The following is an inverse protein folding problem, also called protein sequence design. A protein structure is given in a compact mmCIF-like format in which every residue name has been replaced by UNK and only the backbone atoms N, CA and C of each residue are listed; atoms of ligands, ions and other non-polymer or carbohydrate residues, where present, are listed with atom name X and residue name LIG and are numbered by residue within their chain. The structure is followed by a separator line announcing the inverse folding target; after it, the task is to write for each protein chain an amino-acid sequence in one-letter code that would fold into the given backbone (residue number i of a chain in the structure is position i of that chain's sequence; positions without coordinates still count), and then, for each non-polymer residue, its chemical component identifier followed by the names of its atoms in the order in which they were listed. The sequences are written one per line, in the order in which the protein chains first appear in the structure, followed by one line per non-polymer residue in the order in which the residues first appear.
data_IF_563663529215
#
_entry.id   IF_563663529215
#
_cell.length_a   1.000
_cell.length_b   1.000
_cell.length_c   1.000
_cell.angle_alpha   90.00
_cell.angle_beta   90.00
_cell.angle_gamma   90.00
#
_symmetry.space_group_name_H-M   'P 1'
#
loop_
_entity.id
_entity.type
_entity.pdbx_description
1 polymer ?
#
# COMPACT_ATOMS: atom_id res chain seq x y z
N UNK A 1 13.09 18.74 51.15
CA UNK A 1 11.69 18.29 50.28
C UNK A 1 12.74 18.88 49.01
N UNK A 2 13.59 17.90 48.52
CA UNK A 2 14.23 17.68 47.53
C UNK A 2 13.56 17.23 46.05
N UNK A 3 12.82 18.20 44.94
CA UNK A 3 12.54 17.72 43.70
C UNK A 3 13.37 16.81 43.34
N UNK A 4 12.82 15.37 42.69
CA UNK A 4 13.86 14.84 41.91
C UNK A 4 12.84 15.19 39.91
N UNK A 5 14.28 15.67 39.86
CA UNK A 5 14.17 16.22 38.86
C UNK A 5 13.84 14.69 37.83
N UNK A 6 12.65 14.54 37.31
CA UNK A 6 12.31 13.35 36.59
C UNK A 6 13.70 13.49 35.13
N UNK A 7 14.02 12.90 35.15
CA UNK A 7 15.35 12.40 33.85
C UNK A 7 14.68 11.33 33.32
N UNK A 8 14.19 12.31 32.39
CA UNK A 8 13.42 11.87 30.97
C UNK A 8 14.24 10.44 30.31
N UNK A 9 14.34 8.86 31.03
CA UNK A 9 14.44 8.20 30.37
C UNK A 9 14.61 8.13 28.96
N UNK A 10 15.59 7.90 27.94
CA UNK A 10 15.52 7.91 26.29
C UNK A 10 14.53 6.48 26.20
N UNK A 11 13.89 6.93 25.15
CA UNK A 11 13.59 5.37 24.68
C UNK A 11 14.07 4.38 24.14
N UNK A 12 15.67 4.85 24.51
CA UNK A 12 16.56 3.49 23.78
C UNK A 12 16.97 2.95 25.46
N UNK A 13 17.15 3.92 26.60
CA UNK A 13 17.40 3.19 27.57
C UNK A 13 16.04 2.32 28.05
N UNK A 14 15.20 2.45 27.71
CA UNK A 14 13.77 1.62 28.26
C UNK A 14 14.32 0.06 27.09
N UNK A 15 14.59 0.36 25.85
CA UNK A 15 15.00 -1.13 25.10
C UNK A 15 15.62 -2.09 25.85
N UNK A 16 16.91 -1.35 26.29
CA UNK A 16 18.54 -1.78 26.11
C UNK A 16 17.98 -2.67 27.77
N UNK A 17 17.01 -1.82 28.93
CA UNK A 17 16.59 -2.72 29.99
C UNK A 17 15.84 -3.89 30.08
N UNK A 18 15.03 -3.93 28.29
CA UNK A 18 14.02 -4.83 28.53
C UNK A 18 15.30 -6.10 27.92
N UNK A 19 15.98 -5.81 27.44
CA UNK A 19 17.28 -6.60 27.04
C UNK A 19 18.18 -7.41 28.60
N UNK A 20 18.41 -6.63 28.65
CA UNK A 20 18.92 -7.15 30.29
C UNK A 20 18.33 -7.83 31.14
N UNK A 21 16.64 -7.41 31.21
CA UNK A 21 15.88 -8.32 32.01
C UNK A 21 15.42 -9.49 31.53
N UNK A 22 15.20 -9.56 29.79
CA UNK A 22 14.80 -10.95 29.35
C UNK A 22 16.30 -11.85 29.05
N UNK A 23 17.05 -11.03 29.30
CA UNK A 23 18.79 -12.02 29.40
C UNK A 23 19.21 -12.30 30.49
N UNK A 24 19.18 -11.38 31.96
CA UNK A 24 18.71 -12.42 33.19
C UNK A 24 17.66 -13.16 33.22
N UNK A 25 16.52 -13.32 32.98
CA UNK A 25 15.42 -14.47 32.71
C UNK A 25 16.11 -15.90 32.49
N UNK A 26 16.79 -15.84 31.19
CA UNK A 26 16.68 -16.49 30.53
C UNK A 26 18.07 -17.50 31.01
N UNK A 27 18.96 -16.19 31.60
CA UNK A 27 19.96 -16.94 32.24
C UNK A 27 19.58 -17.78 33.83
N UNK A 28 18.60 -17.13 34.59
CA UNK A 28 18.31 -17.64 35.20
C UNK A 28 17.47 -18.80 35.35
N UNK A 29 16.19 -18.90 34.27
CA UNK A 29 15.85 -19.97 33.60
C UNK A 29 16.81 -21.38 33.44
N UNK A 30 17.89 -21.15 32.70
CA UNK A 30 19.01 -21.80 32.86
C UNK A 30 19.86 -22.98 33.45
N UNK A 31 20.12 -21.81 34.76
CA UNK A 31 21.10 -21.90 35.78
C UNK A 31 19.86 -22.99 36.87
N UNK A 32 18.57 -22.61 36.78
CA UNK A 32 17.73 -23.16 37.44
C UNK A 32 17.41 -24.76 36.78
N UNK A 33 17.43 -25.01 35.59
CA UNK A 33 17.56 -25.85 35.20
C UNK A 33 18.95 -26.89 35.16
N UNK A 34 20.10 -26.23 34.68
CA UNK A 34 21.34 -26.99 35.09
C UNK A 34 20.98 -27.45 36.44
N UNK A 35 20.98 -26.65 37.36
CA UNK A 35 20.28 -27.48 39.17
C UNK A 35 19.97 -28.29 39.15
N UNK A 36 18.69 -28.30 38.72
CA UNK A 36 17.62 -29.44 39.24
C UNK A 36 17.58 -30.40 38.03
N UNK A 37 18.15 -30.62 36.69
CA UNK A 37 17.77 -31.74 35.96
C UNK A 37 19.33 -31.93 35.24
N UNK A 38 20.19 -31.12 34.60
CA UNK A 38 21.79 -31.32 34.38
C UNK A 38 22.44 -32.35 35.72
N UNK A 39 22.67 -31.71 36.81
CA UNK A 39 23.55 -31.88 37.96
C UNK A 39 22.83 -33.09 38.41
N UNK A 40 22.16 -33.68 38.83
CA UNK A 40 21.49 -34.97 39.03
C UNK A 40 21.67 -35.71 38.20
N UNK A 41 21.59 -35.99 36.57
CA UNK A 41 21.89 -36.61 35.96
C UNK A 41 23.15 -36.97 35.43
N UNK A 42 23.87 -35.71 35.62
CA UNK A 42 25.53 -36.12 35.46
C UNK A 42 25.89 -37.23 36.57
N UNK A 43 25.62 -36.62 37.86
CA UNK A 43 25.74 -37.47 39.06
C UNK A 43 25.53 -39.03 39.13
N UNK A 44 23.90 -39.19 38.48
CA UNK A 44 23.56 -40.33 38.45
C UNK A 44 24.62 -41.11 37.41
N UNK A 45 24.61 -40.53 35.95
CA UNK A 45 25.76 -41.11 35.09
C UNK A 45 26.82 -41.42 36.07
N UNK A 46 27.79 -40.67 36.51
CA UNK A 46 29.20 -40.66 36.57
C UNK A 46 28.80 -42.14 38.08
N UNK A 47 28.24 -41.97 39.04
CA UNK A 47 27.49 -43.48 39.53
C UNK A 47 27.62 -44.64 39.17
N UNK A 48 26.57 -44.52 38.02
CA UNK A 48 26.04 -45.58 36.87
C UNK A 48 27.72 -46.22 36.26
N UNK A 49 28.21 -45.11 36.15
CA UNK A 49 29.73 -45.78 35.49
C UNK A 49 30.85 -46.66 36.02
N UNK A 50 30.96 -46.58 37.67
CA UNK A 50 31.94 -46.40 38.69
C UNK A 50 31.01 -48.29 38.35
N UNK A 51 29.72 -48.05 38.83
CA UNK A 51 29.07 -49.90 39.31
C UNK A 51 29.24 -50.56 37.93
N UNK A 52 28.78 -50.13 37.04
CA UNK A 52 28.97 -51.39 35.72
C UNK A 52 29.51 -50.43 34.48
N UNK A 53 30.66 -51.04 34.52
CA UNK A 53 31.34 -49.79 33.29
C UNK A 53 31.05 -50.28 31.92
N UNK A 54 30.91 -51.99 31.32
CA UNK A 54 30.82 -52.22 30.50
C UNK A 54 29.25 -52.53 29.78
N UNK A 55 28.14 -52.40 30.39
CA UNK A 55 26.87 -52.14 29.94
C UNK A 55 26.73 -51.12 29.76
N UNK A 56 27.01 -50.17 30.72
CA UNK A 56 27.07 -48.86 30.31
C UNK A 56 27.93 -47.82 28.88
N UNK A 57 28.81 -48.15 29.09
CA UNK A 57 29.28 -47.83 27.30
C UNK A 57 28.89 -48.57 25.98
N UNK A 58 28.29 -49.62 26.39
CA UNK A 58 27.28 -50.45 25.21
C UNK A 58 25.76 -49.84 25.22
N UNK A 59 25.48 -49.21 26.37
CA UNK A 59 24.17 -48.20 26.31
C UNK A 59 24.27 -46.65 25.57
N UNK A 60 25.66 -46.28 26.17
CA UNK A 60 26.16 -44.99 25.63
C UNK A 60 26.26 -44.86 24.12
N UNK A 61 26.85 -45.74 23.95
CA UNK A 61 27.39 -45.98 22.06
C UNK A 61 25.83 -46.43 21.61
N UNK A 62 25.27 -47.33 21.94
CA UNK A 62 23.60 -47.43 21.50
C UNK A 62 22.58 -45.94 21.56
N UNK A 63 22.55 -45.36 22.39
CA UNK A 63 21.73 -43.96 22.37
C UNK A 63 22.61 -43.18 21.51
N UNK A 64 24.13 -43.06 21.62
CA UNK A 64 24.66 -41.96 20.38
C UNK A 64 24.23 -42.72 19.47
N UNK A 65 24.30 -43.31 18.69
CA UNK A 65 24.22 -44.52 17.64
C UNK A 65 22.68 -44.31 16.83
N UNK A 66 21.76 -44.72 17.96
CA UNK A 66 20.39 -44.36 17.66
C UNK A 66 19.36 -42.96 17.92
N UNK A 67 20.38 -41.92 18.45
CA UNK A 67 19.42 -40.49 18.28
C UNK A 67 20.01 -40.29 17.21
N UNK A 68 21.13 -40.41 16.58
CA UNK A 68 20.72 -39.72 15.09
C UNK A 68 20.02 -40.02 14.31
N UNK A 69 19.52 -41.74 13.89
CA UNK A 69 18.75 -41.84 12.90
C UNK A 69 17.45 -40.50 13.33
N UNK A 70 17.03 -40.83 14.89
CA UNK A 70 15.49 -40.18 15.31
C UNK A 70 16.16 -38.62 14.87
N UNK A 71 17.57 -37.92 14.72
CA UNK A 71 17.89 -36.12 14.70
C UNK A 71 17.69 -36.03 13.70
N UNK A 72 17.94 -37.04 12.52
CA UNK A 72 17.73 -37.06 10.91
C UNK A 72 16.48 -36.93 10.97
N UNK A 73 15.10 -37.59 10.85
CA UNK A 73 14.06 -37.79 11.34
C UNK A 73 13.09 -36.69 11.38
N UNK A 74 13.71 -35.98 12.34
CA UNK A 74 13.10 -34.44 13.34
C UNK A 74 13.70 -33.33 11.68
N UNK A 75 14.52 -33.50 11.52
CA UNK A 75 15.40 -32.31 10.44
C UNK A 75 14.52 -32.93 9.18
N UNK A 76 13.97 -33.82 8.56
CA UNK A 76 13.74 -34.30 7.68
C UNK A 76 12.43 -33.76 7.48
N UNK A 77 11.42 -34.30 9.26
CA UNK A 77 10.15 -33.77 9.03
C UNK A 77 9.70 -32.20 9.27
N UNK A 78 10.64 -31.60 9.88
CA UNK A 78 10.65 -29.95 9.97
C UNK A 78 10.94 -29.81 8.33
N UNK A 79 11.70 -29.94 7.87
CA UNK A 79 12.44 -29.52 6.18
C UNK A 79 10.98 -30.08 5.53
N UNK A 80 10.26 -31.03 5.69
CA UNK A 80 9.11 -31.73 4.46
C UNK A 80 8.04 -30.74 5.16
N UNK A 81 7.72 -30.60 6.41
CA UNK A 81 6.26 -29.26 6.61
C UNK A 81 6.65 -28.19 6.29
N UNK A 82 8.22 -27.19 6.49
CA UNK A 82 8.32 -26.48 6.17
C UNK A 82 8.22 -26.01 4.58
N UNK A 83 8.99 -27.04 3.55
CA UNK A 83 8.51 -27.02 1.92
C UNK A 83 7.08 -27.23 1.90
N UNK A 84 6.19 -27.86 2.46
CA UNK A 84 4.86 -28.12 2.24
C UNK A 84 4.08 -26.94 2.44
N UNK A 85 4.71 -26.27 3.42
CA UNK A 85 4.09 -24.44 4.06
C UNK A 85 4.15 -23.86 3.05
N UNK A 86 5.15 -23.69 2.26
CA UNK A 86 5.94 -22.48 1.61
C UNK A 86 5.22 -22.83 0.33
N UNK A 87 5.03 -24.24 -0.25
CA UNK A 87 4.40 -24.46 -1.42
C UNK A 87 3.23 -24.23 -1.58
N UNK A 88 2.28 -24.59 -0.31
CA UNK A 88 0.91 -24.12 0.09
C UNK A 88 0.51 -22.83 -0.66
N UNK A 89 1.11 -21.77 -0.08
CA UNK A 89 1.39 -20.42 0.14
C UNK A 89 1.76 -19.67 -0.94
N UNK A 90 2.90 -20.50 -1.72
CA UNK A 90 2.92 -19.95 -2.95
C UNK A 90 1.49 -20.10 -3.93
N UNK A 91 1.06 -21.27 -3.59
CA UNK A 91 0.14 -21.58 -4.99
C UNK A 91 -1.23 -21.55 -4.41
N UNK A 92 -1.84 -20.81 -3.18
CA UNK A 92 -2.89 -19.78 -2.88
C UNK A 92 -2.37 -18.29 -3.17
N UNK A 93 -1.40 -17.73 -3.58
CA UNK A 93 -0.72 -16.42 -3.66
C UNK A 93 -1.33 -16.45 -5.10
N UNK A 94 -0.61 -17.53 -5.78
CA UNK A 94 -0.61 -17.82 -7.70
C UNK A 94 -1.97 -17.48 -7.74
N UNK A 95 -2.77 -18.60 -7.48
CA UNK A 95 -4.85 -18.70 -7.48
C UNK A 95 -4.97 -17.32 -7.08
N UNK A 96 -4.77 -16.78 -5.62
CA UNK A 96 -5.60 -15.75 -5.91
C UNK A 96 -5.12 -14.69 -6.84
N UNK A 97 -3.82 -14.21 -6.96
CA UNK A 97 -3.20 -13.06 -8.34
C UNK A 97 -4.27 -13.81 -9.46
N UNK A 98 -3.79 -14.89 -9.97
CA UNK A 98 -5.07 -15.57 -11.33
C UNK A 98 -6.35 -14.92 -11.15
N UNK A 99 -7.34 -15.15 -10.09
CA UNK A 99 -8.39 -14.43 -9.56
C UNK A 99 -8.88 -13.55 -9.93
N UNK A 100 -7.67 -12.79 -8.86
CA UNK A 100 -8.12 -11.01 -9.18
C UNK A 100 -7.94 -10.63 -10.52
N UNK A 101 -6.73 -11.02 -11.63
CA UNK A 101 -6.34 -10.44 -12.61
C UNK A 101 -7.68 -10.91 -13.68
N UNK A 102 -8.07 -11.84 -13.67
CA UNK A 102 -9.67 -12.69 -14.14
C UNK A 102 -10.50 -11.55 -14.30
N UNK A 103 -10.73 -11.41 -12.46
CA UNK A 103 -12.59 -10.39 -12.77
C UNK A 103 -11.70 -8.88 -12.95
N UNK A 104 -10.61 -8.83 -12.50
CA UNK A 104 -9.89 -7.47 -13.27
C UNK A 104 -10.33 -7.28 -14.48
N UNK A 105 -9.97 -8.24 -15.20
CA UNK A 105 -9.78 -8.25 -16.89
C UNK A 105 -11.89 -8.19 -17.18
N UNK A 106 -12.25 -9.13 -16.68
CA UNK A 106 -13.85 -9.65 -17.02
C UNK A 106 -14.09 -7.91 -16.85
N UNK A 107 -14.15 -6.70 -15.68
CA UNK A 107 -14.61 -5.59 -15.68
C UNK A 107 -14.15 -4.68 -16.37
N UNK A 108 -13.04 -4.39 -16.81
CA UNK A 108 -12.16 -3.60 -17.72
C UNK A 108 -12.89 -3.69 -19.34
N UNK A 109 -13.49 -5.03 -19.37
CA UNK A 109 -13.89 -5.21 -20.25
C UNK A 109 -15.39 -4.80 -20.63
N UNK A 110 -16.15 -5.14 -19.21
CA UNK A 110 -17.33 -4.62 -19.10
C UNK A 110 -17.63 -2.82 -19.04
N UNK A 111 -16.68 -2.35 -18.19
CA UNK A 111 -16.53 -0.92 -18.40
C UNK A 111 -16.25 -0.58 -19.19
N UNK A 112 -14.89 -1.35 -20.84
CA UNK A 112 -15.00 -0.63 -21.54
C UNK A 112 -16.15 -0.48 -22.92
N UNK A 113 -17.05 -1.94 -22.60
CA UNK A 113 -17.68 -2.32 -23.72
C UNK A 113 -19.12 -1.19 -23.26
N UNK A 114 -19.62 -0.62 -21.79
CA UNK A 114 -20.80 -0.03 -21.62
C UNK A 114 -19.76 1.45 -21.70
N UNK A 115 -18.80 1.64 -21.75
CA UNK A 115 -18.49 2.95 -22.16
C UNK A 115 -18.57 3.40 -23.21
N UNK A 116 -18.29 2.31 -24.88
CA UNK A 116 -18.19 2.37 -25.93
C UNK A 116 -19.78 2.64 -26.34
N UNK A 117 -20.56 1.83 -26.01
CA UNK A 117 -22.03 1.53 -25.81
C UNK A 117 -22.91 2.92 -25.61
N UNK A 118 -22.32 3.63 -23.97
CA UNK A 118 -22.72 5.05 -24.00
C UNK A 118 -21.86 5.97 -25.13
N UNK A 119 -20.98 6.32 -25.51
CA UNK A 119 -20.93 6.96 -26.43
C UNK A 119 -21.31 6.71 -27.69
N UNK A 120 -21.33 5.60 -28.10
CA UNK A 120 -22.49 5.39 -29.31
C UNK A 120 -23.81 5.83 -29.37
N UNK A 121 -24.51 5.62 -28.41
CA UNK A 121 -25.99 6.24 -27.82
C UNK A 121 -25.94 7.36 -27.66
N UNK A 122 -24.89 8.33 -26.86
CA UNK A 122 -24.87 9.67 -27.09
C UNK A 122 -24.49 10.32 -28.26
N UNK A 123 -23.65 9.99 -28.78
CA UNK A 123 -23.30 10.56 -30.82
C UNK A 123 -25.07 10.02 -31.42
N UNK A 124 -25.26 9.08 -31.25
CA UNK A 124 -26.72 9.18 -31.98
C UNK A 124 -27.82 10.11 -31.59
N UNK A 125 -28.11 10.17 -30.09
CA UNK A 125 -29.16 10.73 -30.02
C UNK A 125 -28.54 12.39 -30.39
N UNK A 126 -27.52 12.66 -30.53
CA UNK A 126 -26.89 14.04 -31.04
C UNK A 126 -27.08 13.77 -32.12
N UNK A 127 -26.87 13.28 -32.91
CA UNK A 127 -27.35 13.09 -34.56
C UNK A 127 -28.82 12.98 -34.79
N UNK A 128 -29.28 12.43 -34.18
CA UNK A 128 -31.46 12.19 -34.01
C UNK A 128 -31.33 14.03 -33.89
N UNK A 129 -30.95 14.85 -32.65
CA UNK A 129 -31.78 15.79 -32.12
C UNK A 129 -30.93 17.02 -33.20
N UNK A 130 -29.91 17.01 -34.01
CA UNK A 130 -29.21 17.76 -34.89
C UNK A 130 -30.05 17.82 -35.98
N UNK A 131 -30.36 16.47 -36.39
CA UNK A 131 -31.20 15.53 -37.59
C UNK A 131 -32.42 15.95 -37.49
N UNK A 132 -33.55 15.67 -36.56
CA UNK A 132 -34.75 16.50 -36.04
C UNK A 132 -34.97 18.07 -36.03
N UNK A 133 -33.76 18.89 -35.49
CA UNK A 133 -33.66 20.69 -35.55
C UNK A 133 -33.54 20.96 -37.04
N UNK A 134 -32.54 19.89 -37.97
CA UNK A 134 -32.05 20.52 -39.30
C UNK A 134 -33.71 20.52 -40.12
N UNK A 135 -34.76 19.29 -40.21
CA UNK A 135 -36.03 19.27 -40.83
C UNK A 135 -37.03 20.55 -40.06
N UNK A 136 -36.90 20.57 -38.85
CA UNK A 136 -37.54 22.02 -38.48
C UNK A 136 -37.57 23.15 -38.95
N UNK A 137 -36.28 23.86 -39.12
CA UNK A 137 -35.87 24.80 -39.58
C UNK A 137 -36.00 24.99 -41.34
N UNK A 138 -35.31 24.23 -41.75
CA UNK A 138 -35.83 23.43 -43.49
C UNK A 138 -37.62 23.79 -43.90
N UNK A 139 -38.18 23.25 -42.59
CA UNK A 139 -39.93 23.25 -43.38
C UNK A 139 -40.11 24.76 -42.67
N UNK A 140 -39.57 25.68 -41.80
CA UNK A 140 -39.97 27.18 -41.39
C UNK A 140 -39.13 28.10 -42.45
N UNK A 141 -38.14 27.96 -43.12
CA UNK A 141 -37.30 28.73 -43.79
C UNK A 141 -36.99 28.50 -44.95
N UNK A 142 -36.72 27.42 -45.54
CA UNK A 142 -36.62 26.58 -47.17
C UNK A 142 -35.42 26.33 -47.19
N UNK A 143 -34.88 26.32 -48.47
CA UNK A 143 -32.94 26.11 -48.80
C UNK A 143 -32.26 27.27 -48.02
N UNK A 144 -32.76 28.27 -47.53
CA UNK A 144 -32.03 29.36 -46.68
C UNK A 144 -31.65 29.14 -45.37
N UNK A 145 -32.69 27.94 -44.91
CA UNK A 145 -32.33 27.56 -43.58
C UNK A 145 -30.83 26.62 -42.79
N UNK A 146 -30.17 26.24 -44.01
CA UNK A 146 -29.19 25.33 -43.88
C UNK A 146 -27.81 26.29 -43.17
N UNK A 147 -27.29 27.73 -43.90
CA UNK A 147 -26.36 28.31 -43.16
C UNK A 147 -26.67 28.82 -41.79
N UNK A 148 -27.79 28.96 -41.66
CA UNK A 148 -27.94 29.66 -39.50
C UNK A 148 -27.93 28.10 -39.21
N UNK A 149 -28.33 27.36 -39.86
CA UNK A 149 -28.05 26.19 -39.07
C UNK A 149 -26.59 25.48 -38.54
N UNK A 150 -25.95 25.63 -39.73
CA UNK A 150 -24.62 25.11 -39.66
C UNK A 150 -23.61 26.06 -38.50
N UNK A 151 -24.17 27.41 -38.78
CA UNK A 151 -23.48 28.57 -37.47
C UNK A 151 -24.31 28.03 -36.26
N UNK A 152 -24.78 27.66 -36.07
CA UNK A 152 -25.48 27.04 -34.52
C UNK A 152 -24.34 26.17 -33.69
N UNK A 153 -24.67 24.64 -34.81
CA UNK A 153 -23.67 23.70 -34.87
C UNK A 153 -22.06 23.78 -34.38
N UNK A 154 -21.53 25.15 -35.45
CA UNK A 154 -20.67 25.76 -35.09
C UNK A 154 -20.41 25.96 -33.84
N UNK A 155 -21.20 26.54 -33.28
CA UNK A 155 -21.13 27.18 -32.08
C UNK A 155 -21.03 26.51 -30.87
N UNK A 156 -21.44 25.36 -31.13
CA UNK A 156 -22.11 24.24 -30.26
C UNK A 156 -20.46 23.78 -29.97
N UNK A 157 -20.49 23.07 -30.85
CA UNK A 157 -18.85 22.22 -30.86
C UNK A 157 -17.72 22.99 -30.83
N UNK A 158 -17.66 24.39 -31.24
CA UNK A 158 -16.71 25.09 -31.00
C UNK A 158 -16.83 26.65 -30.23
N UNK A 159 -17.08 26.24 -28.87
CA UNK A 159 -17.38 27.59 -28.31
C UNK A 159 -16.57 27.87 -27.89
N UNK A 160 -16.48 29.01 -29.02
CA UNK A 160 -15.02 30.25 -29.58
C UNK A 160 -15.04 31.36 -28.19
N UNK A 161 -14.29 30.95 -27.53
CA UNK A 161 -14.27 32.09 -26.41
C UNK A 161 -13.61 33.18 -25.93
N UNK A 162 -14.05 33.76 -27.96
CA UNK A 162 -14.00 35.17 -27.56
C UNK A 162 -15.72 35.44 -27.59
N UNK A 163 -15.95 35.71 -26.11
CA UNK A 163 -16.27 36.76 -25.53
C UNK A 163 -15.97 38.11 -25.74
N UNK A 164 -15.32 38.64 -26.74
CA UNK A 164 -14.64 40.04 -26.88
C UNK A 164 -15.05 40.83 -25.31
N UNK A 165 -14.36 40.58 -24.54
CA UNK A 165 -14.27 41.34 -23.20
C UNK A 165 -14.39 43.14 -23.95
N UNK A 166 -15.56 43.23 -23.92
CA UNK A 166 -15.60 44.73 -24.37
C UNK A 166 -14.87 45.40 -22.92
N UNK A 167 -13.66 45.93 -23.15
CA UNK A 167 -12.92 46.90 -23.09
C UNK A 167 -13.91 47.71 -23.04
N UNK A 168 -14.62 48.24 -21.99
CA UNK A 168 -15.04 49.54 -22.18
C UNK A 168 -13.77 50.24 -22.43
N UNK A 169 -13.83 50.93 -23.34
CA UNK A 169 -13.09 52.03 -23.77
C UNK A 169 -14.11 52.96 -23.45
N UNK A 170 -13.54 53.50 -22.07
CA UNK A 170 -14.41 55.17 -21.25
C UNK A 170 -13.72 55.67 -22.30
N UNK A 171 -14.85 56.03 -22.75
CA UNK A 171 -14.02 57.76 -23.92
C UNK A 171 -13.12 59.45 -23.33
N UNK A 172 -12.66 58.84 -22.35
CA UNK A 172 -12.31 59.55 -21.02
C UNK A 172 -11.53 59.42 -20.19
N UNK A 173 -10.69 58.77 -20.63
CA UNK A 173 -9.23 58.45 -19.99
C UNK A 173 -8.27 59.28 -20.91
N UNK A 174 -7.90 60.88 -20.33
CA UNK A 174 -7.03 61.57 -20.41
C UNK A 174 -5.64 60.77 -20.96
N UNK A 175 -5.52 61.88 -22.00
CA UNK A 175 -3.86 61.97 -22.06
C UNK A 175 -3.22 62.83 -21.22
N UNK A 176 -2.20 61.73 -20.24
CA UNK A 176 -1.13 62.95 -19.55
C UNK A 176 -0.79 61.59 -19.03
N UNK A 177 1.05 61.46 -19.33
CA UNK A 177 2.21 61.26 -18.43
C UNK A 177 2.30 59.99 -17.97
N UNK A 178 3.62 59.31 -18.84
CA UNK A 178 4.23 58.84 -17.41
C UNK A 178 4.59 57.56 -17.68
N UNK A 179 6.23 57.52 -18.16
CA UNK A 179 7.08 56.75 -18.12
C UNK A 179 7.13 55.95 -17.03
N UNK A 180 7.16 54.28 -16.85
CA UNK A 180 8.02 53.94 -15.75
C UNK A 180 8.77 52.47 -16.18
N UNK A 181 9.59 52.40 -16.61
CA UNK A 181 10.18 51.05 -16.97
C UNK A 181 10.24 50.39 -15.18
N UNK A 182 9.49 48.80 -15.69
CA UNK A 182 9.53 48.31 -14.34
C UNK A 182 9.90 46.40 -14.63
N UNK A 183 11.38 46.46 -14.14
CA UNK A 183 12.00 45.06 -14.63
C UNK A 183 11.87 44.39 -13.00
N UNK A 184 11.21 43.01 -13.08
CA UNK A 184 11.43 42.68 -11.88
C UNK A 184 10.95 40.84 -12.40
N UNK A 185 11.54 40.16 -12.54
CA UNK A 185 12.39 38.95 -11.25
C UNK A 185 11.92 38.64 -10.48
N UNK A 186 11.63 37.36 -10.11
CA UNK A 186 11.07 36.59 -8.76
C UNK A 186 9.90 36.15 -8.35
N UNK A 187 9.73 34.75 -8.29
CA UNK A 187 10.57 33.84 -7.93
C UNK A 187 9.65 32.79 -8.12
N UNK A 188 10.09 31.51 -7.68
CA UNK A 188 9.49 30.20 -7.49
C UNK A 188 8.81 29.93 -6.04
N UNK A 189 7.46 29.50 -5.93
CA UNK A 189 7.01 29.01 -4.70
C UNK A 189 6.45 27.11 -5.43
N UNK A 190 7.21 26.61 -5.20
CA UNK A 190 7.18 24.77 -4.91
C UNK A 190 6.15 24.99 -3.71
N UNK A 191 5.16 25.02 -3.36
CA UNK A 191 4.49 24.43 -1.87
C UNK A 191 3.98 22.99 -2.12
N UNK A 192 5.27 22.08 -1.41
CA UNK A 192 5.09 21.16 -0.69
C UNK A 192 4.24 21.01 0.32
N UNK A 193 2.99 20.34 0.36
CA UNK A 193 2.03 19.59 0.93
C UNK A 193 1.94 18.32 1.30
N UNK A 194 2.96 18.70 2.91
CA UNK A 194 2.40 17.83 3.77
C UNK A 194 1.47 16.99 4.08
N UNK A 195 0.71 15.77 4.14
CA UNK A 195 -0.68 15.18 4.86
C UNK A 195 -0.06 14.91 5.94
N UNK A 196 -1.00 15.92 6.99
CA UNK A 196 -1.41 16.11 8.65
C UNK A 196 -2.02 14.58 8.90
N UNK A 197 -1.31 13.38 9.82
CA UNK A 197 -1.05 12.60 10.68
C UNK A 197 -2.58 12.70 10.97
N UNK A 198 -4.15 12.46 11.25
CA UNK A 198 -5.08 12.26 12.19
C UNK A 198 -5.41 11.24 12.89
N UNK A 199 -4.42 11.92 13.92
CA UNK A 199 -4.86 11.08 15.76
C UNK A 199 -6.22 10.75 15.73
N UNK A 200 -6.45 9.75 15.79
CA UNK A 200 -7.95 8.85 16.83
C UNK A 200 -7.55 9.21 18.42
N UNK A 201 -8.45 9.54 19.38
CA UNK A 201 -8.63 9.19 20.46
C UNK A 201 -9.07 7.77 20.97
N UNK A 202 -8.46 6.95 21.24
CA UNK A 202 -9.28 5.47 22.15
C UNK A 202 -10.11 6.08 23.17
N UNK A 203 -11.53 5.39 22.87
CA UNK A 203 -12.78 5.29 24.33
C UNK A 203 -12.37 4.00 24.97
N UNK A 204 -12.31 4.06 26.29
CA UNK A 204 -12.36 3.36 27.90
C UNK A 204 -13.48 2.64 27.30
#
# INVERSE_FOLDING_TARGET
MGAQVGESKTPQDTLSLYFDNSVTTVQQAFASFEKNYVIPIVELLKASFFSYPIPFVFFSTFVALSLFPVLAFFIILVATLSTALTLALCLALAFSTGVFLFLGGILLVFLGSTFLLSGFLTAFALSAYLSGRLVFILRRFGRNGFRPWSQEVAYLFFPSSARPTLADEDPYASEDSGVSVGRGVKDGLTAKTEPVLHERPYKR
#
